data_IF_287856779036
#
_entry.id   IF_287856779036
#
_cell.length_a   1.000
_cell.length_b   1.000
_cell.length_c   1.000
_cell.angle_alpha   90.00
_cell.angle_beta   90.00
_cell.angle_gamma   90.00
#
_symmetry.space_group_name_H-M   'P 1'
#
loop_
_entity.id
_entity.type
_entity.pdbx_description
1 polymer ?
#
# COMPACT_ATOMS: atom_id res chain seq x y z
N UNK A 1 -14.47 4.19 24.79
CA UNK A 1 -14.79 3.69 23.84
C UNK A 1 -14.13 3.54 23.29
N UNK A 2 -14.44 3.74 22.57
CA UNK A 2 -13.63 3.55 21.48
C UNK A 2 -13.54 4.11 20.32
N UNK A 3 -13.69 3.66 20.00
CA UNK A 3 -13.15 4.32 19.13
C UNK A 3 -13.24 3.66 17.83
N UNK A 4 -13.30 3.82 17.77
CA UNK A 4 -13.36 4.04 16.17
C UNK A 4 -13.65 3.77 15.62
N UNK A 5 -13.15 3.21 15.50
CA UNK A 5 -12.66 3.47 14.78
C UNK A 5 -12.99 3.17 12.94
N UNK A 6 -14.17 4.02 12.40
CA UNK A 6 -13.97 3.42 10.69
C UNK A 6 -13.11 4.45 9.94
N UNK A 7 -12.51 4.24 8.56
CA UNK A 7 -11.78 5.19 7.70
C UNK A 7 -13.51 6.02 7.65
N UNK A 8 -12.57 7.00 7.14
CA UNK A 8 -13.84 8.45 6.29
C UNK A 8 -13.83 7.84 4.72
N UNK A 9 -14.78 7.86 4.27
CA UNK A 9 -15.33 7.49 3.03
C UNK A 9 -14.47 7.68 1.84
N UNK A 10 -13.25 9.34 1.96
CA UNK A 10 -12.38 9.58 1.17
C UNK A 10 -10.98 8.34 1.15
N UNK A 11 -10.53 8.12 2.69
CA UNK A 11 -9.77 7.09 2.75
C UNK A 11 -10.62 5.68 1.84
N UNK A 12 -11.38 5.17 2.18
CA UNK A 12 -11.94 4.19 1.77
C UNK A 12 -12.12 3.89 -0.03
N UNK A 13 -12.22 5.27 -0.53
CA UNK A 13 -12.39 5.21 -2.03
C UNK A 13 -10.82 5.66 -2.46
N UNK A 14 -10.11 6.17 -1.68
CA UNK A 14 -8.71 5.85 -2.31
C UNK A 14 -8.31 4.46 -2.25
N UNK A 15 -8.39 3.98 -1.29
CA UNK A 15 -7.40 2.37 -0.77
C UNK A 15 -8.67 1.85 -2.26
N UNK A 16 -9.39 2.02 -2.48
CA UNK A 16 -10.70 1.30 -3.58
C UNK A 16 -10.02 1.17 -4.87
N UNK A 17 -9.55 2.45 -4.94
CA UNK A 17 -9.11 2.99 -6.74
C UNK A 17 -7.74 2.16 -6.63
N UNK A 18 -6.99 2.31 -5.77
CA UNK A 18 -5.85 1.65 -6.45
C UNK A 18 -5.63 0.01 -6.17
N UNK A 19 -7.10 -0.34 -5.05
CA UNK A 19 -7.23 -1.63 -5.30
C UNK A 19 -7.70 -2.32 -6.59
N UNK A 20 -8.37 -1.89 -7.63
CA UNK A 20 -9.16 -1.79 -8.48
C UNK A 20 -7.96 -1.43 -9.92
N UNK A 21 -7.18 -1.15 -10.11
CA UNK A 21 -5.72 -0.69 -10.56
C UNK A 21 -4.99 -1.92 -10.49
N UNK A 22 -4.93 -1.86 -9.55
CA UNK A 22 -3.80 -3.64 -9.43
C UNK A 22 -4.76 -4.73 -9.39
N UNK A 23 -6.15 -4.60 -9.20
CA UNK A 23 -6.70 -6.01 -9.97
C UNK A 23 -6.64 -6.01 -11.70
N UNK A 24 -7.05 -4.96 -12.32
CA UNK A 24 -6.55 -4.64 -13.59
C UNK A 24 -5.71 -5.67 -13.87
N UNK A 25 -4.46 -4.98 -13.45
CA UNK A 25 -2.61 -5.06 -13.67
C UNK A 25 -2.58 -5.97 -13.71
N UNK A 26 -2.94 -6.77 -12.77
CA UNK A 26 -2.48 -8.59 -12.32
C UNK A 26 -3.52 -9.93 -12.63
N UNK A 27 -4.56 -9.26 -13.35
CA UNK A 27 -5.12 -10.56 -13.57
C UNK A 27 -4.97 -11.97 -14.20
N UNK A 28 -3.24 -11.59 -15.36
CA UNK A 28 -3.31 -12.57 -15.81
C UNK A 28 -1.88 -12.87 -15.39
N UNK A 29 -1.84 -12.77 -13.58
CA UNK A 29 -0.64 -12.97 -12.87
C UNK A 29 -0.81 -13.98 -11.55
N UNK A 30 -0.04 -14.39 -11.12
CA UNK A 30 -0.76 -15.06 -10.13
C UNK A 30 -0.11 -14.40 -8.61
N UNK A 31 -0.40 -12.80 -9.00
CA UNK A 31 -0.58 -11.75 -8.05
C UNK A 31 -1.77 -11.98 -7.01
N UNK A 32 -1.75 -11.76 -5.66
CA UNK A 32 -2.64 -11.54 -5.36
C UNK A 32 -3.18 -10.19 -4.81
N UNK A 33 -4.08 -9.56 -4.92
CA UNK A 33 -4.29 -8.12 -4.30
C UNK A 33 -5.10 -8.25 -3.28
N UNK A 34 -5.18 -7.69 -2.20
CA UNK A 34 -5.87 -7.84 -0.55
C UNK A 34 -5.93 -6.28 -0.15
N UNK A 35 -7.21 -6.37 0.69
CA UNK A 35 -7.27 -4.88 1.41
C UNK A 35 -7.62 -5.16 2.36
N UNK A 36 -7.57 -4.39 3.78
CA UNK A 36 -7.52 -4.39 4.71
C UNK A 36 -7.93 -5.25 6.11
N UNK A 37 -8.76 -6.83 5.24
CA UNK A 37 -8.98 -7.30 5.98
C UNK A 37 -8.18 -8.95 6.11
N UNK A 38 -6.78 -8.60 5.51
CA UNK A 38 -5.83 -9.32 5.28
C UNK A 38 -4.71 -8.87 5.96
N UNK A 39 -4.04 -9.57 7.17
CA UNK A 39 -2.95 -9.43 8.03
C UNK A 39 -1.64 -9.45 6.93
N UNK A 40 -0.77 -8.36 7.53
CA UNK A 40 0.51 -8.68 6.82
C UNK A 40 1.33 -8.91 8.05
N UNK A 41 1.70 -10.27 8.67
CA UNK A 41 2.79 -10.60 9.45
C UNK A 41 4.51 -10.32 9.44
N UNK A 42 5.07 -9.75 10.40
CA UNK A 42 6.42 -9.52 10.05
C UNK A 42 6.62 -9.90 11.39
N UNK A 43 7.62 -11.15 11.81
CA UNK A 43 8.27 -11.65 13.07
C UNK A 43 6.90 -11.94 13.68
N UNK A 44 6.71 -11.60 14.81
CA UNK A 44 5.44 -11.76 15.89
C UNK A 44 4.43 -10.38 15.76
N UNK A 45 4.67 -9.62 14.66
CA UNK A 45 4.33 -7.94 14.74
C UNK A 45 2.85 -8.40 13.35
N UNK A 46 1.75 -8.13 13.77
CA UNK A 46 0.39 -8.18 12.73
C UNK A 46 0.17 -6.50 12.55
N UNK A 47 -0.13 -6.54 10.94
CA UNK A 47 -0.73 -4.84 10.59
C UNK A 47 -1.84 -5.34 9.95
N UNK A 48 -2.70 -4.06 9.62
CA UNK A 48 -3.60 -4.48 8.44
C UNK A 48 -3.61 -3.61 7.39
N UNK A 49 -2.68 -3.33 6.23
CA UNK A 49 -2.63 -2.70 5.82
C UNK A 49 -4.09 -2.09 4.74
N UNK A 50 -3.70 -0.78 4.40
CA UNK A 50 -4.63 -0.44 3.27
C UNK A 50 -5.11 -1.36 2.01
N UNK A 51 -4.28 -1.76 1.49
CA UNK A 51 -4.09 -2.50 0.21
C UNK A 51 -2.44 -3.01 -0.14
N UNK A 52 -2.41 -4.66 0.05
CA UNK A 52 -1.57 -4.81 -0.64
C UNK A 52 -1.41 -5.88 -1.58
N UNK A 53 0.01 -6.29 -1.99
CA UNK A 53 0.14 -7.34 -3.51
C UNK A 53 1.12 -8.33 -3.03
N UNK A 54 1.01 -9.62 -3.01
CA UNK A 54 1.65 -10.59 -3.41
C UNK A 54 1.59 -11.20 -3.94
N UNK A 55 2.95 -11.62 -5.06
CA UNK A 55 2.93 -12.51 -6.13
C UNK A 55 3.63 -14.07 -5.74
N UNK A 56 4.12 -14.46 -4.23
CA UNK A 56 4.23 -15.76 -3.93
C UNK A 56 3.72 -16.34 -3.05
N UNK A 57 2.26 -15.53 -2.67
CA UNK A 57 1.54 -16.69 -1.97
C UNK A 57 -0.04 -16.61 -1.95
N UNK A 58 -0.13 -17.92 -2.79
CA UNK A 58 -1.17 -17.70 -4.16
C UNK A 58 -2.10 -18.69 -3.38
N UNK A 59 -2.32 -18.88 -1.65
CA UNK A 59 -3.03 -19.88 -1.24
C UNK A 59 -4.47 -19.07 -0.48
N UNK A 60 -6.22 -19.15 -1.17
CA UNK A 60 -7.02 -18.00 -1.03
C UNK A 60 -7.56 -18.35 0.34
N UNK A 61 -7.36 -19.98 1.14
CA UNK A 61 -7.27 -19.65 2.54
C UNK A 61 -6.35 -19.10 3.36
N UNK A 62 -5.17 -18.97 3.09
CA UNK A 62 -4.68 -17.50 4.31
C UNK A 62 -5.36 -16.66 5.06
N UNK A 63 -4.83 -16.33 6.10
CA UNK A 63 -5.46 -14.95 6.59
C UNK A 63 -4.54 -14.03 6.47
N UNK A 64 -3.57 -14.24 6.77
CA UNK A 64 -2.10 -13.53 6.09
C UNK A 64 -1.52 -13.60 5.33
N UNK A 65 -0.50 -12.47 5.10
CA UNK A 65 0.72 -12.32 4.17
C UNK A 65 2.02 -12.45 5.04
N UNK A 66 2.70 -12.76 4.26
CA UNK A 66 4.40 -12.72 4.54
C UNK A 66 5.58 -11.95 3.85
N UNK A 67 5.30 -11.67 2.67
CA UNK A 67 6.05 -11.64 1.52
C UNK A 67 5.16 -10.87 0.55
N UNK A 68 4.41 -9.61 1.09
CA UNK A 68 3.93 -8.95 -0.59
C UNK A 68 5.49 -8.13 -0.38
N UNK A 69 4.56 -7.43 -2.30
CA UNK A 69 5.96 -6.84 -2.95
C UNK A 69 5.84 -5.41 -3.12
N UNK A 70 4.62 -5.21 -2.85
CA UNK A 70 3.79 -3.67 -2.42
C UNK A 70 2.63 -3.50 -1.08
N UNK A 71 3.37 -2.70 -0.50
CA UNK A 71 2.18 -2.38 0.42
C UNK A 71 1.68 -0.84 0.22
N UNK A 72 0.41 -0.15 0.58
CA UNK A 72 0.05 0.91 0.21
C UNK A 72 -0.90 1.52 1.49
N UNK A 73 -0.77 2.38 2.23
CA UNK A 73 -1.45 2.60 3.41
C UNK A 73 -2.42 4.56 3.07
N UNK A 74 -3.41 4.78 3.58
CA UNK A 74 -4.09 6.05 2.97
C UNK A 74 -4.13 6.83 4.47
N UNK A 75 -3.05 7.81 4.50
CA UNK A 75 -3.01 8.63 5.47
C UNK A 75 -4.36 9.05 6.24
N UNK A 76 -4.02 8.89 7.90
CA UNK A 76 -4.85 9.86 8.70
C UNK A 76 -4.38 11.01 9.61
N UNK A 77 -4.82 11.49 10.01
CA UNK A 77 -4.41 12.47 11.22
C UNK A 77 -3.73 11.32 12.43
N UNK A 78 -4.35 10.48 12.80
CA UNK A 78 -3.86 9.53 13.98
C UNK A 78 -3.17 8.53 13.65
N UNK A 79 -2.96 8.01 12.21
CA UNK A 79 -2.33 6.60 11.49
C UNK A 79 -0.84 7.29 11.08
N UNK A 80 -0.67 8.63 10.26
CA UNK A 80 0.15 9.31 10.06
C UNK A 80 1.61 8.85 10.68
N UNK A 81 1.81 9.18 11.94
CA UNK A 81 3.32 8.96 12.38
C UNK A 81 3.55 7.63 13.05
N UNK A 82 2.74 6.50 12.80
CA UNK A 82 3.14 5.13 12.73
C UNK A 82 3.64 4.53 11.60
N UNK A 83 2.46 5.19 10.65
CA UNK A 83 2.60 4.78 9.38
C UNK A 83 4.35 5.22 8.21
N UNK A 84 4.64 6.07 8.79
CA UNK A 84 5.84 6.95 8.89
C UNK A 84 7.13 6.18 9.57
N UNK A 85 6.72 6.06 10.77
CA UNK A 85 7.83 5.28 11.63
C UNK A 85 7.91 4.01 11.69
N UNK A 86 7.07 3.68 12.95
CA UNK A 86 7.23 2.31 13.32
C UNK A 86 6.64 1.08 12.13
N UNK A 87 5.96 1.89 11.39
CA UNK A 87 5.42 0.84 10.24
C UNK A 87 6.41 0.42 9.25
N UNK A 88 6.87 1.98 8.67
CA UNK A 88 8.19 2.20 7.72
C UNK A 88 9.19 1.08 8.39
N UNK A 89 9.50 1.23 9.43
CA UNK A 89 11.38 0.61 10.23
C UNK A 89 10.67 -1.06 9.70
N UNK A 90 9.75 -1.84 9.85
CA UNK A 90 9.49 -2.96 10.25
C UNK A 90 9.45 -3.37 8.44
N UNK A 91 8.64 -2.68 7.68
CA UNK A 91 8.16 -3.05 6.80
C UNK A 91 9.56 -3.01 5.40
N UNK A 92 10.27 -2.43 5.69
CA UNK A 92 11.70 -2.62 5.28
C UNK A 92 12.82 -4.12 5.39
N UNK A 93 11.77 -4.75 6.59
CA UNK A 93 12.42 -5.60 6.72
C UNK A 93 12.27 -6.87 5.78
N UNK A 94 11.04 -6.30 5.67
CA UNK A 94 10.72 -7.46 4.40
C UNK A 94 11.23 -7.95 3.02
N UNK A 95 12.01 -9.08 2.70
CA UNK A 95 13.11 -8.91 1.94
C UNK A 95 12.04 -8.66 0.51
N UNK A 96 11.24 -9.39 0.34
CA UNK A 96 10.11 -9.31 -0.80
C UNK A 96 9.38 -7.94 -1.37
N UNK A 97 9.83 -6.87 -0.22
CA UNK A 97 9.03 -5.75 0.01
C UNK A 97 9.46 -4.60 -1.05
N UNK A 98 9.16 -4.35 -2.21
CA UNK A 98 9.61 -3.54 -3.49
C UNK A 98 9.42 -1.69 -3.41
N UNK A 99 8.43 -1.65 -2.70
CA UNK A 99 7.41 -0.51 -2.77
C UNK A 99 6.12 -0.15 -2.12
N UNK A 100 6.81 0.83 -0.75
CA UNK A 100 5.82 0.78 -0.23
C UNK A 100 5.00 3.06 0.24
N UNK A 101 4.04 2.74 -0.37
CA UNK A 101 3.76 4.14 -0.87
C UNK A 101 2.56 4.41 0.31
N UNK A 102 2.71 5.77 0.75
CA UNK A 102 1.99 6.48 1.49
C UNK A 102 0.89 7.76 1.16
N UNK A 103 -0.34 7.68 1.13
CA UNK A 103 -1.27 8.24 0.01
C UNK A 103 -1.88 9.06 1.14
N UNK A 104 -1.79 10.30 0.92
CA UNK A 104 -2.59 11.35 1.42
C UNK A 104 -4.16 11.38 1.57
N UNK A 105 -4.76 11.72 2.51
CA UNK A 105 -6.12 12.44 2.36
C UNK A 105 -6.36 12.89 1.53
N UNK A 106 -6.40 14.02 2.16
CA UNK A 106 -6.90 15.51 1.42
C UNK A 106 -6.34 16.23 0.67
N UNK A 107 -4.96 15.97 0.29
CA UNK A 107 -4.60 16.23 -1.32
C UNK A 107 -4.05 14.92 -2.36
N UNK A 108 -3.96 15.51 -3.23
CA UNK A 108 -3.08 14.75 -4.32
C UNK A 108 -2.02 14.22 -3.84
N UNK A 109 -1.43 13.49 -3.22
CA UNK A 109 0.09 13.36 -3.18
C UNK A 109 0.47 11.94 -2.75
N UNK A 110 1.75 11.53 -3.02
CA UNK A 110 1.87 10.01 -2.57
C UNK A 110 3.43 10.19 -2.23
N UNK A 111 3.91 9.69 -1.42
CA UNK A 111 5.09 9.34 -0.51
C UNK A 111 5.12 7.97 -0.81
N UNK A 112 6.83 7.73 -1.53
CA UNK A 112 7.27 6.88 -2.16
C UNK A 112 8.58 5.75 -1.32
N UNK A 113 8.50 4.79 -0.66
CA UNK A 113 9.44 4.15 -0.44
C UNK A 113 9.96 3.32 -1.26
N UNK A 114 11.21 3.54 -2.56
CA UNK A 114 11.58 2.22 -3.18
C UNK A 114 12.54 1.76 -2.72
N UNK A 115 12.51 0.18 -3.13
CA UNK A 115 13.93 -0.63 -2.42
C UNK A 115 15.03 -0.48 -3.91
N UNK A 116 16.16 0.37 -3.37
CA UNK A 116 17.12 0.00 -4.97
C UNK A 116 18.51 -1.41 -4.32
N UNK A 117 19.27 -1.09 -4.33
CA UNK A 117 20.17 -2.49 -4.41
C UNK A 117 20.34 -2.61 -2.46
N UNK A 118 20.52 -4.08 -2.25
CA UNK A 118 20.58 -4.29 -1.16
C UNK A 118 19.42 -3.52 0.11
N UNK A 119 19.82 -3.12 1.06
CA UNK A 119 19.01 -2.38 2.13
C UNK A 119 19.09 -0.53 1.63
N UNK A 120 19.06 -0.31 0.64
CA UNK A 120 18.92 1.12 0.64
C UNK A 120 17.94 1.43 -0.14
N UNK A 121 16.60 2.27 0.39
CA UNK A 121 15.86 2.71 -0.41
C UNK A 121 15.79 4.18 -0.89
N UNK A 122 14.86 4.44 -1.66
CA UNK A 122 14.47 5.63 -2.28
C UNK A 122 13.62 6.71 -1.69
N UNK A 123 12.94 7.46 -1.36
CA UNK A 123 11.90 8.53 -0.78
C UNK A 123 12.09 9.48 -1.56
N UNK A 124 10.53 9.77 -2.18
CA UNK A 124 10.30 11.04 -2.96
C UNK A 124 8.96 11.21 -3.16
N UNK A 125 8.60 12.14 -3.16
CA UNK A 125 7.18 12.53 -2.96
C UNK A 125 6.16 13.11 -4.55
N UNK A 126 5.55 12.65 -4.65
CA UNK A 126 4.53 12.57 -5.97
C UNK A 126 3.37 13.24 -5.87
N UNK A 127 3.09 14.24 -6.71
CA UNK A 127 1.80 15.27 -6.64
C UNK A 127 1.04 15.44 -7.74
N UNK A 128 -0.22 15.55 -7.91
CA UNK A 128 -0.69 15.78 -9.14
C UNK A 128 -0.89 14.58 -10.08
N UNK A 129 -0.07 14.87 -11.27
CA UNK A 129 -0.08 14.51 -12.40
C UNK A 129 1.05 13.15 -12.57
N UNK A 130 2.23 13.14 -11.34
CA UNK A 130 3.08 12.74 -11.31
C UNK A 130 2.69 11.10 -11.44
N UNK A 131 3.62 10.58 -12.46
CA UNK A 131 3.80 9.03 -12.31
C UNK A 131 4.21 8.25 -11.23
N UNK A 132 3.27 7.36 -10.39
CA UNK A 132 3.65 6.03 -9.47
C UNK A 132 3.77 5.29 -10.09
N UNK A 133 5.44 4.67 -10.03
CA UNK A 133 5.48 2.96 -10.68
C UNK A 133 5.23 2.01 -9.44
N UNK A 134 4.07 0.95 -9.67
CA UNK A 134 4.62 -0.28 -9.16
C UNK A 134 5.11 -1.32 -9.95
N UNK A 135 6.23 -1.39 -10.12
CA UNK A 135 7.01 -2.62 -10.33
C UNK A 135 6.68 -3.97 -10.72
N UNK A 136 6.45 -4.48 -8.98
CA UNK A 136 5.87 -5.92 -9.32
C UNK A 136 4.54 -6.33 -9.60
N UNK A 137 3.82 -5.37 -10.29
CA UNK A 137 2.27 -5.26 -10.77
C UNK A 137 2.83 -4.74 -12.38
N UNK A 138 4.11 -4.33 -12.54
CA UNK A 138 3.73 -3.84 -14.00
C UNK A 138 2.51 -2.63 -14.53
N UNK A 139 2.82 -1.84 -13.55
CA UNK A 139 1.07 -0.87 -13.28
C UNK A 139 2.16 0.29 -13.32
N UNK A 140 2.00 1.29 -14.03
CA UNK A 140 2.52 2.82 -13.73
C UNK A 140 1.04 3.59 -13.97
N UNK A 141 1.01 4.69 -12.97
CA UNK A 141 -0.30 5.43 -13.21
C UNK A 141 -0.11 6.91 -12.14
N UNK A 142 -0.94 7.82 -12.64
CA UNK A 142 -0.71 9.10 -12.41
C UNK A 142 -1.07 9.02 -11.21
N UNK A 143 -0.58 10.01 -10.19
CA UNK A 143 -1.10 9.85 -8.49
C UNK A 143 -2.41 10.44 -8.83
N UNK A 144 -3.07 11.08 -9.75
CA UNK A 144 -4.48 12.24 -9.40
C UNK A 144 -5.52 11.36 -9.68
N UNK A 145 -5.32 9.72 -10.78
CA UNK A 145 -6.11 8.66 -10.80
C UNK A 145 -6.60 8.58 -9.66
N UNK A 146 -5.86 7.89 -8.27
CA UNK A 146 -6.50 7.44 -7.50
C UNK A 146 -7.29 8.61 -6.55
N UNK A 147 -7.55 9.81 -7.05
CA UNK A 147 -8.41 10.38 -6.14
C UNK A 147 -9.66 10.97 -6.78
N UNK A 148 -9.97 10.49 -8.49
CA UNK A 148 -11.10 10.73 -8.75
C UNK A 148 -12.40 10.59 -8.32
N UNK A 149 -13.28 11.51 -7.63
CA UNK A 149 -14.33 11.76 -7.10
C UNK A 149 -14.24 11.75 -5.22
N UNK A 150 -13.06 12.04 -5.47
CA UNK A 150 -12.67 12.38 -3.68
C UNK A 150 -12.01 13.37 -3.47
N UNK A 151 -11.22 14.22 -4.03
CA UNK A 151 -11.31 15.14 -4.50
C UNK A 151 -10.90 16.39 -5.60
#
# INVERSE_FOLDING_TARGET
>A
MFLITGATVQHARIALRLAAKLLEATEETDCEVVTSDVKLQISDVYYYPDVMLSCTEIKLERRFFKSPCFVAEVLSSSTAPIDRGEKLLNYRTIPSLQTYVLLAQDTIRAEVYSRLTGDAWRYEVLEGDAMLEIPCAGLSLPVSSLYKGVL
#
